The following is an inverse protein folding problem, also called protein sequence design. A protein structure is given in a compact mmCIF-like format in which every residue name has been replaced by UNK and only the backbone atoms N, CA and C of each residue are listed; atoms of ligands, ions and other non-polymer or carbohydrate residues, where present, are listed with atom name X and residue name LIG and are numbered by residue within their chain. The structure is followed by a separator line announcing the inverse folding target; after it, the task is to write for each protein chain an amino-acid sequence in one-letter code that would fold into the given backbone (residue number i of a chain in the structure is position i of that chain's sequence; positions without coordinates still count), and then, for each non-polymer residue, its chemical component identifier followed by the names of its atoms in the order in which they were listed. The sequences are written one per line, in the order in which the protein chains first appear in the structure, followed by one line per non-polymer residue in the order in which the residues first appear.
data_IF_812787115568
#
_entry.id   IF_812787115568
#
_cell.length_a   1.000
_cell.length_b   1.000
_cell.length_c   1.000
_cell.angle_alpha   90.00
_cell.angle_beta   90.00
_cell.angle_gamma   90.00
#
_symmetry.space_group_name_H-M   'P 1'
#
loop_
_entity.id
_entity.type
_entity.pdbx_description
1 polymer ?
#
# COMPACT_ATOMS: atom_id res chain seq x y z
N UNK A 1 -20.37 -2.48 2.35
CA UNK A 1 -20.01 -1.38 1.79
C UNK A 1 -20.98 -0.96 0.32
N UNK A 2 -21.75 -0.46 -0.06
CA UNK A 2 -21.76 0.16 -0.91
C UNK A 2 -21.26 0.38 -1.93
N UNK A 3 -21.50 -0.21 -3.20
CA UNK A 3 -20.87 -0.29 -4.66
C UNK A 3 -21.31 0.50 -5.49
N UNK A 4 -21.72 1.65 -5.16
CA UNK A 4 -22.77 2.31 -6.15
C UNK A 4 -21.83 3.59 -6.15
N UNK A 5 -22.07 4.07 -7.69
CA UNK A 5 -20.96 5.18 -8.20
C UNK A 5 -22.02 6.30 -7.82
N UNK A 6 -21.14 7.16 -7.10
CA UNK A 6 -21.35 8.67 -6.27
C UNK A 6 -21.37 9.57 -7.77
N UNK A 7 -21.52 9.48 -8.95
CA UNK A 7 -21.17 10.08 -9.76
C UNK A 7 -22.76 9.80 -10.80
N UNK A 8 -23.27 8.58 -10.53
CA UNK A 8 -24.34 8.13 -11.69
C UNK A 8 -25.31 7.18 -10.95
N UNK A 9 -25.25 7.20 -9.57
CA UNK A 9 -25.92 6.30 -8.35
C UNK A 9 -26.06 4.87 -9.20
N UNK A 10 -25.30 4.30 -10.12
CA UNK A 10 -25.38 3.31 -10.32
C UNK A 10 -24.68 2.07 -9.91
N UNK A 11 -25.83 0.98 -9.02
CA UNK A 11 -24.63 0.05 -8.04
C UNK A 11 -24.49 -0.89 -8.74
N UNK A 12 -22.92 -1.63 -8.31
CA UNK A 12 -22.42 -3.32 -9.02
C UNK A 12 -22.58 -3.85 -7.77
N UNK A 13 -21.90 -5.01 -8.21
CA UNK A 13 -21.73 -6.34 -7.85
C UNK A 13 -20.57 -6.66 -6.59
N UNK A 14 -19.42 -5.86 -7.36
CA UNK A 14 -18.24 -5.79 -7.08
C UNK A 14 -17.31 -4.42 -7.12
N UNK A 15 -16.73 -3.92 -6.12
CA UNK A 15 -15.63 -2.77 -6.22
C UNK A 15 -15.12 -2.17 -7.57
N UNK A 16 -14.15 -3.73 -8.45
CA UNK A 16 -13.87 -3.17 -9.23
C UNK A 16 -14.60 -3.37 -10.76
N UNK A 17 -15.55 -3.61 -10.19
CA UNK A 17 -17.17 -3.23 -11.50
C UNK A 17 -17.04 -2.23 -11.52
N UNK A 18 -17.08 -1.47 -10.40
CA UNK A 18 -17.46 -0.38 -10.19
C UNK A 18 -16.26 1.16 -10.23
N UNK A 19 -15.11 0.47 -9.99
CA UNK A 19 -13.96 1.14 -10.68
C UNK A 19 -13.92 1.15 -11.91
N UNK A 20 -13.66 -0.10 -12.71
CA UNK A 20 -14.01 0.32 -14.38
C UNK A 20 -15.02 1.00 -14.97
N UNK A 21 -16.17 1.10 -14.02
CA UNK A 21 -17.54 1.56 -14.60
C UNK A 21 -17.04 3.21 -15.06
N UNK A 22 -16.15 3.99 -13.04
CA UNK A 22 -16.37 5.12 -13.23
C UNK A 22 -14.85 5.41 -14.28
N UNK A 23 -14.01 4.69 -14.80
CA UNK A 23 -13.07 4.66 -15.28
C UNK A 23 -13.43 5.37 -17.07
N UNK A 24 -14.55 4.34 -17.67
CA UNK A 24 -14.81 4.10 -18.23
C UNK A 24 -15.92 5.45 -18.92
N UNK A 25 -16.76 5.48 -18.13
CA UNK A 25 -18.04 6.22 -18.27
C UNK A 25 -17.59 7.62 -17.71
N UNK A 26 -17.06 8.24 -16.98
CA UNK A 26 -16.69 9.26 -16.01
C UNK A 26 -15.07 9.61 -16.21
N UNK A 27 -14.43 9.29 -16.86
CA UNK A 27 -13.00 9.52 -17.20
C UNK A 27 -12.21 9.62 -15.79
N UNK A 28 -13.22 8.80 -14.64
CA UNK A 28 -12.29 9.16 -13.52
C UNK A 28 -10.60 7.80 -13.34
N UNK A 29 -9.85 8.86 -13.66
CA UNK A 29 -8.47 8.00 -13.28
C UNK A 29 -8.32 7.86 -11.80
N UNK A 30 -9.00 6.21 -11.45
CA UNK A 30 -8.81 5.70 -10.33
C UNK A 30 -6.93 5.70 -10.10
N UNK A 31 -6.31 6.39 -9.55
CA UNK A 31 -4.71 6.06 -9.54
C UNK A 31 -4.75 4.74 -8.56
N UNK A 32 -5.63 3.76 -8.60
CA UNK A 32 -5.69 2.60 -8.68
C UNK A 32 -4.23 1.72 -9.45
N UNK A 33 -3.06 1.99 -8.83
CA UNK A 33 -2.03 1.41 -9.47
C UNK A 33 -2.20 -0.07 -8.91
N UNK A 34 -2.78 -1.03 -9.93
CA UNK A 34 -3.01 -2.14 -9.94
C UNK A 34 -1.28 -2.49 -10.27
N UNK A 35 -1.03 -3.31 -9.20
CA UNK A 35 0.90 -3.89 -9.06
C UNK A 35 1.40 -2.16 -8.88
N UNK A 36 1.36 -1.50 -8.04
CA UNK A 36 2.67 -0.73 -7.35
C UNK A 36 3.26 -1.94 -7.26
N UNK A 37 4.51 -2.32 -7.78
CA UNK A 37 5.79 -3.48 -7.81
C UNK A 37 6.30 -2.78 -6.48
N UNK A 38 7.11 -3.36 -5.69
CA UNK A 38 7.55 -3.17 -4.62
C UNK A 38 8.98 -3.33 -4.50
N UNK A 39 9.57 -2.38 -4.78
CA UNK A 39 10.87 -2.62 -5.11
C UNK A 39 12.03 -3.11 -3.96
N UNK A 40 12.30 -3.67 -4.41
CA UNK A 40 13.71 -4.36 -2.29
C UNK A 40 14.91 -2.94 -2.87
N UNK A 41 15.12 -2.69 -1.49
CA UNK A 41 15.55 -1.95 -0.85
C UNK A 41 17.39 -2.05 -1.12
N UNK A 42 17.45 -3.51 -0.84
CA UNK A 42 18.84 -4.33 -1.04
C UNK A 42 19.36 -4.60 -2.83
N UNK A 43 18.09 -4.66 -3.64
CA UNK A 43 18.68 -4.99 -5.01
C UNK A 43 17.11 -4.16 -5.92
N UNK A 44 17.46 -4.64 -7.19
CA UNK A 44 16.71 -4.22 -8.37
C UNK A 44 15.68 -4.49 -8.66
N UNK A 45 15.18 -5.90 -7.71
CA UNK A 45 14.28 -6.56 -7.97
C UNK A 45 12.51 -6.00 -7.77
N UNK A 46 11.77 -6.18 -8.23
CA UNK A 46 10.61 -5.94 -8.36
C UNK A 46 9.41 -6.82 -7.99
N UNK A 47 8.79 -6.66 -6.26
CA UNK A 47 8.08 -7.48 -5.92
C UNK A 47 6.68 -7.29 -6.63
N UNK A 48 5.54 -7.90 -6.47
CA UNK A 48 4.13 -7.59 -6.90
C UNK A 48 2.98 -7.43 -5.67
N UNK A 49 3.84 -7.87 -4.73
CA UNK A 49 3.13 -7.87 -2.96
C UNK A 49 3.79 -7.57 -2.35
N UNK A 50 3.69 -6.81 -0.56
CA UNK A 50 4.32 -6.58 0.12
C UNK A 50 4.91 -8.21 0.84
N UNK A 51 3.88 -9.70 0.85
CA UNK A 51 4.45 -10.62 1.37
C UNK A 51 5.18 -11.33 0.45
N UNK A 52 5.55 -11.04 -1.02
CA UNK A 52 6.58 -11.46 -1.83
C UNK A 52 7.91 -10.82 -1.84
N UNK A 53 7.77 -9.01 -1.15
CA UNK A 53 9.24 -8.70 -0.34
C UNK A 53 9.41 -9.52 0.20
N UNK A 54 8.73 -9.23 1.33
CA UNK A 54 9.33 -9.88 2.54
C UNK A 54 9.94 -11.41 2.81
N UNK A 55 9.44 -12.35 2.16
CA UNK A 55 9.56 -13.70 1.71
C UNK A 55 11.38 -13.22 0.98
N UNK A 56 11.39 -12.46 -0.37
CA UNK A 56 12.62 -12.11 -1.04
C UNK A 56 13.61 -11.81 0.12
N UNK A 57 13.34 -10.68 1.08
CA UNK A 57 14.83 -10.35 1.40
C UNK A 57 15.00 -11.18 2.56
N UNK A 58 14.25 -12.27 2.94
CA UNK A 58 14.36 -12.99 3.90
C UNK A 58 14.92 -14.13 3.11
N UNK A 59 15.01 -14.39 2.08
CA UNK A 59 15.18 -15.46 1.31
C UNK A 59 16.63 -15.58 0.60
N UNK A 60 16.73 -14.20 -0.03
CA UNK A 60 17.35 -14.05 -1.17
C UNK A 60 18.97 -13.21 -0.51
N UNK A 61 18.71 -12.18 0.78
CA UNK A 61 19.05 -11.56 1.02
C UNK A 61 19.83 -11.86 2.56
N UNK A 62 19.10 -13.12 3.22
CA UNK A 62 19.04 -13.74 4.88
C UNK A 62 19.25 -12.27 6.11
N UNK A 63 18.17 -11.60 5.76
CA UNK A 63 17.63 -10.59 6.34
C UNK A 63 16.66 -10.83 7.47
N UNK A 64 16.69 -11.25 8.10
CA UNK A 64 15.40 -11.90 9.39
C UNK A 64 14.41 -10.30 9.45
N UNK A 65 13.51 -10.87 9.01
CA UNK A 65 12.82 -9.30 9.66
C UNK A 65 11.68 -9.27 10.90
N UNK A 66 12.02 -8.45 11.78
CA UNK A 66 11.10 -8.11 13.12
C UNK A 66 9.62 -7.52 12.95
N UNK A 67 8.87 -8.26 12.92
CA UNK A 67 7.41 -7.35 12.92
C UNK A 67 6.69 -6.97 14.40
N UNK A 68 6.50 -5.81 14.75
CA UNK A 68 5.97 -5.03 15.67
C UNK A 68 4.91 -4.41 15.61
N UNK A 69 4.03 -4.39 16.55
CA UNK A 69 2.57 -3.28 16.48
C UNK A 69 2.27 -2.45 17.41
N UNK A 70 2.56 -1.24 17.01
CA UNK A 70 2.21 -0.27 18.43
C UNK A 70 0.83 0.31 18.31
N UNK A 71 0.47 0.59 18.98
CA UNK A 71 -0.90 1.18 19.58
C UNK A 71 -0.66 2.83 19.99
N UNK A 72 -1.24 3.69 19.50
CA UNK A 72 -0.85 5.25 20.10
C UNK A 72 -2.22 5.79 20.36
N UNK A 73 -2.39 5.99 22.03
CA UNK A 73 -3.71 6.95 22.12
C UNK A 73 -3.58 8.12 21.45
N UNK A 74 -3.21 9.12 20.73
CA UNK A 74 -3.05 9.80 19.53
C UNK A 74 -2.61 10.09 18.55
N UNK A 75 -3.10 10.42 17.35
CA UNK A 75 -2.53 10.79 16.28
C UNK A 75 -1.06 11.64 15.99
N UNK A 76 -1.21 12.48 17.00
CA UNK A 76 0.26 12.90 17.63
C UNK A 76 1.41 12.32 18.21
N UNK A 77 0.64 11.38 19.07
CA UNK A 77 1.83 10.95 19.76
C UNK A 77 2.43 9.42 17.83
N UNK A 78 1.79 9.15 17.26
CA UNK A 78 2.07 8.55 16.40
C UNK A 78 3.02 9.06 15.51
N UNK A 79 2.63 10.57 15.16
CA UNK A 79 3.76 11.45 14.31
C UNK A 79 4.87 11.24 15.07
N UNK A 80 5.09 11.90 16.26
CA UNK A 80 6.57 12.14 16.62
C UNK A 80 6.97 10.55 16.47
N UNK A 81 6.47 9.95 17.13
CA UNK A 81 7.09 8.07 16.99
C UNK A 81 7.62 8.36 15.27
N UNK A 82 7.03 8.29 14.77
CA UNK A 82 7.30 8.20 13.11
C UNK A 82 8.39 8.97 12.41
N UNK A 83 8.68 10.17 12.91
CA UNK A 83 9.39 11.38 12.47
C UNK A 83 11.19 10.76 13.51
N UNK A 84 10.61 10.15 14.58
CA UNK A 84 11.70 9.66 15.32
C UNK A 84 12.46 7.64 14.87
N UNK A 85 11.55 7.70 14.62
CA UNK A 85 11.94 5.95 13.44
C UNK A 85 12.26 6.56 12.44
N UNK A 86 11.88 7.24 11.44
CA UNK A 86 12.44 7.80 9.87
C UNK A 86 13.84 8.37 10.33
N UNK A 87 13.89 9.76 11.34
CA UNK A 87 15.10 10.18 11.56
C UNK A 87 16.71 9.33 12.24
N UNK A 88 15.83 8.45 13.00
CA UNK A 88 16.97 7.27 13.40
C UNK A 88 17.70 6.45 12.29
N UNK A 89 17.01 6.47 11.07
CA UNK A 89 17.28 5.30 10.15
C UNK A 89 18.20 6.57 9.21
N UNK A 90 19.43 6.79 9.53
CA UNK A 90 19.97 7.77 8.52
C UNK A 90 20.46 6.74 7.19
N UNK A 91 19.83 7.19 6.15
CA UNK A 91 19.87 6.69 5.08
C UNK A 91 21.58 7.40 4.45
N UNK A 92 22.34 5.94 4.48
CA UNK A 92 23.22 6.07 4.09
C UNK A 92 23.73 5.48 2.84
#
# INVERSE_FOLDING_TARGET
MDNTCFLCDKSFSTASNLRRHARLIHNVENKVSTCRQMKCNVCSEELVSMKALLDHVESAHYIALEKETKKFDTYEAYKIWKEDVENKLPCT
#
